data_IF_679434750866
#
_entry.id   IF_679434750866
#
_cell.length_a   1.000
_cell.length_b   1.000
_cell.length_c   1.000
_cell.angle_alpha   90.00
_cell.angle_beta   90.00
_cell.angle_gamma   90.00
#
_symmetry.space_group_name_H-M   'P 1'
#
loop_
_entity.id
_entity.type
_entity.pdbx_description
1 polymer ?
#
# COMPACT_ATOMS: atom_id res chain seq x y z
N UNK A 1 45.14 11.14 23.21
CA UNK A 1 44.57 11.32 21.97
C UNK A 1 44.33 9.94 21.24
N UNK A 2 43.42 9.61 20.45
CA UNK A 2 43.05 8.73 19.31
C UNK A 2 41.43 9.18 19.38
N UNK A 3 41.71 10.14 18.34
CA UNK A 3 40.11 10.03 17.71
C UNK A 3 40.10 9.26 16.74
N UNK A 4 39.13 8.41 16.85
CA UNK A 4 37.97 7.38 16.14
C UNK A 4 37.57 8.08 14.90
N UNK A 5 38.40 8.05 14.09
CA UNK A 5 37.70 8.55 12.71
C UNK A 5 36.76 7.86 12.07
N UNK A 6 35.51 8.04 12.00
CA UNK A 6 34.23 7.29 11.46
C UNK A 6 34.71 7.55 10.25
N UNK A 7 35.17 6.32 9.48
CA UNK A 7 35.38 6.46 7.95
C UNK A 7 33.79 6.93 7.60
N UNK A 8 33.23 7.79 6.65
CA UNK A 8 32.97 8.19 6.28
C UNK A 8 32.20 6.94 5.36
N UNK A 9 30.86 5.89 5.63
CA UNK A 9 30.13 5.05 4.68
C UNK A 9 29.77 6.03 3.29
N UNK A 10 30.67 5.54 2.07
CA UNK A 10 30.45 5.94 1.10
C UNK A 10 28.55 5.60 0.03
N UNK A 11 28.27 6.29 0.34
CA UNK A 11 26.70 6.48 -0.18
C UNK A 11 26.57 5.53 -1.28
N UNK A 12 26.30 4.26 -1.24
CA UNK A 12 26.12 3.76 -2.10
C UNK A 12 25.13 3.79 -3.24
N UNK A 13 24.24 5.21 -3.32
CA UNK A 13 23.76 5.88 -3.90
C UNK A 13 24.10 7.53 -4.88
N UNK A 14 25.35 7.47 -4.23
CA UNK A 14 25.73 8.78 -4.98
C UNK A 14 25.80 8.49 -6.68
N UNK A 15 26.11 7.57 -7.46
CA UNK A 15 25.38 7.42 -8.62
C UNK A 15 24.12 6.52 -8.62
N UNK A 16 23.01 6.86 -8.68
CA UNK A 16 21.65 5.87 -8.81
C UNK A 16 22.40 5.10 -10.24
N UNK A 17 21.47 3.34 -10.48
CA UNK A 17 21.90 2.75 -11.59
C UNK A 17 20.89 3.31 -12.45
N UNK A 18 21.11 3.14 -13.83
CA UNK A 18 20.14 3.79 -14.64
C UNK A 18 19.09 2.93 -14.99
N UNK A 19 19.31 1.26 -14.89
CA UNK A 19 18.47 1.26 -14.05
C UNK A 19 16.71 1.31 -13.40
N UNK A 20 17.76 1.65 -11.84
CA UNK A 20 16.65 2.17 -11.10
C UNK A 20 16.12 3.47 -10.96
N UNK A 21 16.99 4.28 -11.83
CA UNK A 21 16.19 5.86 -12.34
C UNK A 21 15.12 5.92 -13.29
N UNK A 22 15.74 4.88 -14.32
CA UNK A 22 14.74 4.74 -15.19
C UNK A 22 13.26 4.50 -14.43
N UNK A 23 13.60 3.12 -14.14
CA UNK A 23 12.36 2.72 -13.35
C UNK A 23 11.58 3.97 -12.88
N UNK A 24 12.38 4.15 -11.35
CA UNK A 24 11.88 5.51 -10.55
C UNK A 24 10.67 6.30 -12.07
N UNK A 25 11.55 6.51 -12.73
CA UNK A 25 10.43 8.01 -13.54
C UNK A 25 9.47 7.62 -14.32
N UNK A 26 9.55 6.25 -15.01
CA UNK A 26 8.59 5.80 -15.80
C UNK A 26 7.34 5.42 -15.16
N UNK A 27 7.86 4.95 -13.50
CA UNK A 27 6.75 4.76 -12.69
C UNK A 27 6.18 5.94 -12.06
N UNK A 28 7.11 7.15 -11.95
CA UNK A 28 6.24 8.19 -11.86
C UNK A 28 5.22 9.03 -12.97
N UNK A 29 5.67 8.43 -13.85
CA UNK A 29 4.44 8.97 -15.21
C UNK A 29 3.25 8.33 -15.32
N UNK A 30 3.88 6.89 -14.67
CA UNK A 30 2.56 6.18 -15.23
C UNK A 30 1.61 6.16 -14.09
N UNK A 31 2.00 6.69 -12.42
CA UNK A 31 1.28 6.82 -11.28
C UNK A 31 0.51 8.53 -12.00
N UNK A 32 1.40 9.36 -12.30
CA UNK A 32 0.62 10.45 -12.43
C UNK A 32 -0.46 11.04 -13.96
N UNK A 33 -0.18 9.80 -14.86
CA UNK A 33 -1.04 9.76 -16.07
C UNK A 33 -2.18 8.90 -15.65
N UNK A 34 -2.78 8.01 -14.56
CA UNK A 34 -3.01 6.76 -13.93
C UNK A 34 -3.54 5.82 -15.17
N UNK A 35 -2.22 5.08 -15.84
CA UNK A 35 -2.08 4.34 -16.27
C UNK A 35 -1.83 3.00 -15.73
N UNK A 36 -2.94 2.78 -15.98
CA UNK A 36 -3.49 1.08 -14.16
C UNK A 36 -2.24 -0.05 -15.01
N UNK A 37 -2.97 0.11 -16.25
CA UNK A 37 -2.32 -1.45 -16.35
C UNK A 37 -0.43 -1.33 -16.34
N UNK A 38 0.15 -0.03 -17.06
CA UNK A 38 1.37 -0.31 -16.62
C UNK A 38 1.95 0.19 -14.98
N UNK A 39 0.84 1.04 -13.97
CA UNK A 39 1.40 0.66 -12.87
C UNK A 39 0.78 -1.08 -12.36
N UNK A 40 0.18 -1.38 -12.74
CA UNK A 40 0.33 -3.20 -12.40
C UNK A 40 1.45 -3.89 -12.97
N UNK A 41 1.86 -3.24 -14.07
CA UNK A 41 2.89 -4.20 -14.61
C UNK A 41 4.64 -3.51 -13.67
N UNK A 42 4.46 -1.90 -13.32
CA UNK A 42 5.61 -1.83 -12.19
C UNK A 42 5.91 -2.41 -11.07
N UNK A 43 4.56 -2.28 -10.55
CA UNK A 43 4.30 -3.03 -9.60
C UNK A 43 4.48 -4.38 -9.28
N UNK A 44 3.72 -5.20 -9.97
CA UNK A 44 3.82 -6.60 -9.96
C UNK A 44 4.91 -7.67 -10.81
N UNK A 45 5.46 -6.96 -11.69
CA UNK A 45 6.34 -7.47 -12.43
C UNK A 45 7.86 -6.76 -12.11
N UNK A 46 8.14 -5.20 -12.52
CA UNK A 46 9.35 -4.53 -12.86
C UNK A 46 10.18 -4.57 -11.37
N UNK A 47 9.04 -3.91 -10.04
CA UNK A 47 9.69 -3.89 -8.75
C UNK A 47 9.99 -5.17 -8.18
N UNK A 48 9.62 -5.93 -8.04
CA UNK A 48 9.73 -7.04 -7.40
C UNK A 48 10.89 -7.66 -8.67
N UNK A 49 11.81 -7.71 -9.36
CA UNK A 49 12.37 -7.96 -10.68
C UNK A 49 13.45 -7.39 -10.02
N UNK A 50 13.75 -5.67 -10.12
CA UNK A 50 14.75 -5.14 -9.73
C UNK A 50 15.02 -5.56 -8.19
N UNK A 51 14.23 -5.66 -7.15
CA UNK A 51 14.48 -5.87 -6.40
C UNK A 51 15.28 -7.43 -6.25
N UNK A 52 15.42 -8.37 -6.47
CA UNK A 52 15.84 -9.72 -6.17
C UNK A 52 17.29 -9.49 -7.38
N UNK A 53 17.52 -8.59 -8.47
CA UNK A 53 18.24 -8.18 -9.24
C UNK A 53 19.46 -7.41 -8.21
N UNK A 54 19.39 -6.22 -7.42
CA UNK A 54 19.56 -5.26 -6.80
C UNK A 54 19.93 -4.81 -5.41
N UNK A 55 18.41 -5.25 -4.88
CA UNK A 55 18.11 -5.14 -3.61
C UNK A 55 17.57 -6.16 -2.81
N UNK A 56 17.93 -7.35 -3.38
CA UNK A 56 17.39 -8.75 -2.48
C UNK A 56 17.89 -8.61 -0.94
N UNK A 57 18.63 -8.36 0.07
CA UNK A 57 19.15 -8.13 1.39
C UNK A 57 19.61 -6.45 1.48
N UNK A 58 19.53 -5.35 0.78
CA UNK A 58 20.01 -4.27 0.88
C UNK A 58 18.50 -3.17 0.49
N UNK A 59 18.80 -1.89 1.16
CA UNK A 59 17.72 -1.11 1.05
C UNK A 59 17.59 -0.33 -0.63
N UNK A 60 16.12 -0.15 -0.82
CA UNK A 60 15.92 0.38 -1.84
C UNK A 60 16.61 1.80 -1.44
N UNK A 61 16.37 2.80 -2.74
CA UNK A 61 17.56 4.25 -2.44
C UNK A 61 16.06 4.57 -1.60
N UNK A 62 16.50 5.53 -0.42
CA UNK A 62 16.19 6.55 0.51
C UNK A 62 14.96 8.07 -0.79
N UNK A 63 14.24 8.24 -0.13
CA UNK A 63 12.99 9.06 -1.12
C UNK A 63 13.40 10.31 -1.45
N UNK A 64 14.52 11.13 -0.01
CA UNK A 64 15.18 12.33 -0.70
C UNK A 64 16.43 12.04 -1.41
N UNK A 65 16.90 10.67 -2.17
CA UNK A 65 17.41 10.35 -3.53
C UNK A 65 16.75 11.18 -4.64
N UNK A 66 15.34 10.32 -4.56
CA UNK A 66 14.55 10.08 -6.13
C UNK A 66 13.69 11.13 -6.41
N UNK A 67 13.61 11.90 -4.69
CA UNK A 67 12.42 13.13 -4.81
C UNK A 67 13.05 14.14 -6.12
N UNK A 68 13.94 14.27 -6.45
CA UNK A 68 14.57 15.50 -7.73
C UNK A 68 13.90 15.10 -9.01
N UNK A 69 13.72 13.75 -9.71
CA UNK A 69 13.74 12.57 -10.66
C UNK A 69 12.02 12.43 -10.71
N UNK A 70 11.13 12.85 -9.54
CA UNK A 70 9.95 12.44 -9.49
C UNK A 70 9.47 14.22 -8.99
N UNK A 71 9.86 15.11 -9.38
CA UNK A 71 9.28 16.98 -9.04
C UNK A 71 9.05 16.92 -8.03
N UNK A 72 9.81 15.90 -6.84
CA UNK A 72 8.95 16.26 -4.97
C UNK A 72 6.94 16.09 -4.94
N UNK A 73 6.94 15.16 -6.17
CA UNK A 73 5.26 15.25 -6.19
C UNK A 73 5.08 13.77 -4.59
N UNK A 74 4.33 14.80 -3.62
CA UNK A 74 4.00 14.02 -2.57
C UNK A 74 3.20 12.80 -2.74
N UNK A 75 2.12 12.85 -3.88
CA UNK A 75 1.77 11.48 -3.68
C UNK A 75 2.34 9.85 -4.32
N UNK A 76 3.17 10.50 -5.31
CA UNK A 76 4.27 9.66 -5.07
C UNK A 76 5.39 9.32 -4.65
N UNK A 77 5.75 10.19 -3.62
CA UNK A 77 7.05 9.89 -2.64
C UNK A 77 6.26 9.12 -1.67
N UNK A 78 4.67 9.56 -1.01
CA UNK A 78 3.92 8.04 -0.12
C UNK A 78 3.87 6.98 -0.44
N UNK A 79 3.54 6.63 -1.84
CA UNK A 79 3.52 5.73 -2.70
C UNK A 79 4.98 4.61 -2.90
N UNK A 80 5.61 5.30 -3.32
CA UNK A 80 7.48 4.81 -3.29
C UNK A 80 7.79 4.61 -2.06
N UNK A 81 7.63 5.33 -0.69
CA UNK A 81 8.44 4.92 0.72
C UNK A 81 7.26 4.14 1.09
N UNK A 82 5.87 3.50 0.98
CA UNK A 82 5.32 2.06 1.37
C UNK A 82 6.11 1.02 0.85
N UNK A 83 6.06 0.94 -1.00
CA UNK A 83 6.82 -0.21 -1.19
C UNK A 83 8.65 -0.35 -0.64
N UNK A 84 8.95 0.86 -0.42
CA UNK A 84 10.58 0.96 0.53
C UNK A 84 10.34 0.38 1.65
N UNK A 85 9.46 0.74 2.93
CA UNK A 85 8.96 0.19 4.04
C UNK A 85 8.76 -1.14 4.19
N UNK A 86 7.52 -1.68 3.01
CA UNK A 86 7.32 -3.24 3.00
C UNK A 86 8.64 -3.99 2.72
N UNK A 87 9.70 -3.54 1.69
CA UNK A 87 10.57 -4.29 1.28
C UNK A 87 11.65 -3.63 2.74
N UNK A 88 11.73 -3.52 3.20
CA UNK A 88 12.60 -3.22 4.36
C UNK A 88 12.09 -4.42 5.65
N UNK A 89 10.66 -4.30 5.44
CA UNK A 89 10.14 -5.54 6.47
C UNK A 89 10.48 -6.97 6.09
N UNK A 90 9.77 -6.97 4.48
CA UNK A 90 10.16 -8.51 4.45
C UNK A 90 11.54 -9.14 3.95
N UNK A 91 12.61 -8.20 3.63
CA UNK A 91 13.82 -9.21 2.91
C UNK A 91 14.84 -8.39 3.82
N UNK A 92 14.97 -6.93 4.50
CA UNK A 92 16.58 -6.28 4.94
C UNK A 92 16.31 -6.86 6.13
N UNK A 93 15.08 -6.84 7.53
CA UNK A 93 15.02 -6.97 8.98
C UNK A 93 14.37 -7.74 8.87
N UNK A 94 14.12 -8.30 9.52
CA UNK A 94 13.34 -9.16 10.66
C UNK A 94 12.21 -7.90 11.63
N UNK A 95 12.74 -6.83 11.84
CA UNK A 95 12.04 -5.66 12.37
C UNK A 95 13.05 -4.44 12.06
N UNK A 96 12.32 -3.88 11.54
CA UNK A 96 13.76 -2.27 11.46
C UNK A 96 13.32 -1.57 12.57
N UNK A 97 14.34 -0.56 13.11
CA UNK A 97 14.83 -0.06 14.30
C UNK A 97 13.33 1.18 14.45
N UNK A 98 12.89 1.32 16.00
CA UNK A 98 11.77 2.12 16.12
C UNK A 98 11.77 3.52 15.57
N UNK A 99 12.73 4.29 14.86
CA UNK A 99 12.68 5.36 14.18
C UNK A 99 11.85 5.30 12.60
N UNK A 100 12.28 4.13 12.01
CA UNK A 100 12.09 3.26 10.77
C UNK A 100 10.37 3.29 10.49
N UNK A 101 10.43 2.28 11.95
CA UNK A 101 9.18 1.93 11.88
C UNK A 101 8.21 2.83 12.53
N UNK A 102 8.82 4.30 12.96
CA UNK A 102 8.09 5.41 13.22
C UNK A 102 7.77 6.09 11.59
N UNK A 103 8.63 5.99 10.82
CA UNK A 103 8.68 7.22 10.19
C UNK A 103 7.51 6.02 8.71
N UNK A 104 7.35 4.82 8.67
CA UNK A 104 6.84 4.04 8.38
C UNK A 104 4.87 4.29 8.61
N UNK A 105 5.00 3.94 9.88
CA UNK A 105 3.77 5.16 10.37
C UNK A 105 3.42 6.45 9.84
N UNK A 106 4.12 7.20 9.91
CA UNK A 106 4.06 8.64 9.98
C UNK A 106 3.37 8.60 7.80
N UNK A 107 4.47 7.70 7.36
CA UNK A 107 4.22 7.85 6.23
C UNK A 107 2.38 6.84 5.32
N UNK A 108 2.44 6.28 6.07
CA UNK A 108 0.46 5.10 6.27
C UNK A 108 -0.08 6.21 6.97
N UNK A 109 0.01 7.02 7.91
CA UNK A 109 -0.91 8.34 8.25
C UNK A 109 -1.06 9.60 7.38
N UNK A 110 0.32 9.98 6.86
CA UNK A 110 -0.12 10.78 5.84
C UNK A 110 -0.61 10.54 4.39
N UNK A 111 -0.80 8.88 3.71
CA UNK A 111 -1.52 8.54 2.72
C UNK A 111 -2.88 8.42 3.02
N UNK A 112 -3.16 7.45 4.01
CA UNK A 112 -4.11 7.46 4.43
C UNK A 112 -5.58 8.91 4.44
N UNK A 113 -4.81 9.71 5.06
CA UNK A 113 -5.17 11.83 5.42
C UNK A 113 -5.37 11.97 4.04
N UNK A 114 -4.34 11.71 3.39
CA UNK A 114 -4.43 12.35 2.04
C UNK A 114 -5.55 11.84 1.08
N UNK A 115 -5.94 10.65 1.21
CA UNK A 115 -7.60 9.78 0.78
C UNK A 115 -8.34 10.73 1.36
N UNK A 116 -8.30 10.96 2.13
CA UNK A 116 -9.87 10.49 3.81
C UNK A 116 -10.40 12.01 3.65
N UNK A 117 -9.39 13.00 3.58
CA UNK A 117 -10.14 14.38 4.05
C UNK A 117 -10.23 15.05 2.90
N UNK A 118 -10.00 15.03 1.58
CA UNK A 118 -10.56 15.45 0.32
C UNK A 118 -11.84 15.69 0.29
N UNK A 119 -12.33 16.47 0.26
CA UNK A 119 -13.97 16.85 -0.48
C UNK A 119 -14.12 16.20 -1.93
N UNK A 120 -13.09 16.11 -2.33
CA UNK A 120 -13.52 15.90 -4.02
C UNK A 120 -12.64 14.69 -4.24
N UNK A 121 -13.16 14.19 -5.31
CA UNK A 121 -12.42 12.33 -5.42
C UNK A 121 -10.80 12.87 -5.53
N UNK A 122 -10.17 11.92 -5.15
CA UNK A 122 -8.66 11.92 -5.10
C UNK A 122 -8.17 11.33 -6.85
N UNK A 123 -7.76 12.12 -7.84
CA UNK A 123 -7.44 11.36 -8.99
C UNK A 123 -6.28 10.25 -8.63
N UNK A 124 -6.48 9.28 -8.20
CA UNK A 124 -5.51 8.26 -8.18
C UNK A 124 -5.93 7.14 -8.18
N UNK A 125 -5.73 6.37 -9.02
CA UNK A 125 -5.98 4.57 -9.53
C UNK A 125 -5.16 3.94 -9.70
N UNK A 126 -5.15 2.92 -8.40
CA UNK A 126 -4.54 2.05 -7.89
C UNK A 126 -5.02 0.88 -8.31
N UNK A 127 -4.23 -0.33 -8.56
CA UNK A 127 -4.60 -2.24 -9.02
C UNK A 127 -4.87 -2.64 -8.05
N UNK A 128 -6.27 -3.33 -7.95
CA UNK A 128 -7.05 -3.80 -6.58
C UNK A 128 -5.75 -4.55 -5.54
N UNK A 129 -5.02 -5.29 -6.19
CA UNK A 129 -3.90 -6.27 -5.55
C UNK A 129 -2.79 -5.33 -4.66
N UNK A 130 -2.57 -4.27 -5.20
CA UNK A 130 -1.62 -3.37 -4.41
C UNK A 130 -2.44 -2.41 -3.30
N UNK A 131 -4.08 -2.19 -3.57
CA UNK A 131 -4.55 -1.61 -2.62
C UNK A 131 -5.02 -2.53 -1.62
N UNK A 132 -5.07 -4.02 -1.79
CA UNK A 132 -4.91 -5.16 -0.53
C UNK A 132 -3.90 -5.10 -0.30
N UNK A 133 -2.86 -5.25 -0.80
CA UNK A 133 -1.47 -5.26 0.34
C UNK A 133 -1.02 -4.18 1.24
N UNK A 134 -0.88 -3.10 0.69
CA UNK A 134 -1.08 -1.20 1.42
C UNK A 134 -1.97 -1.60 2.72
N UNK A 135 -3.01 -2.00 2.92
CA UNK A 135 -4.03 -2.37 4.12
C UNK A 135 -3.26 -3.55 4.78
N UNK A 136 -3.13 -4.94 4.03
CA UNK A 136 -2.78 -5.64 4.87
C UNK A 136 -0.82 -5.57 5.61
N UNK A 137 -0.34 -4.65 4.65
CA UNK A 137 1.06 -4.42 5.03
C UNK A 137 0.63 -3.26 6.46
N UNK A 138 -0.05 -2.43 5.98
CA UNK A 138 -0.25 -1.41 7.31
C UNK A 138 -0.44 -2.04 8.19
N UNK A 139 -1.75 -3.76 8.68
CA UNK A 139 -1.85 -4.11 9.65
C UNK A 139 -1.17 -4.74 10.36
N UNK A 140 -0.13 -5.37 9.53
CA UNK A 140 1.29 -6.51 9.49
C UNK A 140 1.90 -5.30 10.26
N UNK A 141 2.47 -4.50 9.87
CA UNK A 141 3.54 -3.84 10.70
C UNK A 141 2.86 -3.47 11.83
N UNK A 142 1.88 -3.05 12.28
CA UNK A 142 1.07 -2.39 13.34
C UNK A 142 1.42 -3.82 14.31
N UNK A 143 1.37 -4.66 13.93
CA UNK A 143 1.30 -6.25 14.72
C UNK A 143 2.70 -6.18 15.18
N UNK A 144 3.51 -6.19 14.17
CA UNK A 144 4.73 -6.32 14.28
C UNK A 144 5.22 -5.20 15.57
N UNK A 145 5.27 -3.76 15.14
CA UNK A 145 5.37 -2.87 16.37
C UNK A 145 5.05 -3.12 17.69
N UNK A 146 3.79 -3.33 17.70
CA UNK A 146 2.89 -3.79 19.25
C UNK A 146 3.51 -5.07 19.76
N UNK A 147 4.19 -5.99 19.26
CA UNK A 147 5.06 -7.19 19.97
C UNK A 147 6.88 -6.52 19.82
N UNK A 148 7.02 -5.60 19.26
CA UNK A 148 7.93 -5.27 19.84
C UNK A 148 8.22 -4.24 20.78
N UNK A 149 7.50 -3.70 20.86
CA UNK A 149 7.11 -2.34 22.13
C UNK A 149 6.86 -3.43 23.64
N UNK A 150 6.50 -4.29 23.24
CA UNK A 150 5.84 -4.98 24.74
C UNK A 150 7.69 -5.93 25.24
N UNK A 151 8.21 -5.99 24.41
CA UNK A 151 9.74 -6.79 25.04
C UNK A 151 9.99 -6.34 26.24
N UNK A 152 10.63 -7.39 27.29
CA UNK A 152 10.52 -6.65 28.52
C UNK A 152 12.10 -5.63 28.29
N UNK A 153 13.36 -6.34 27.99
CA UNK A 153 14.46 -6.23 26.94
C UNK A 153 14.56 -5.41 25.92
N UNK A 154 15.28 -4.07 26.25
CA UNK A 154 15.24 -2.78 25.06
C UNK A 154 16.52 -2.48 25.37
N UNK A 155 17.43 -1.86 24.32
CA UNK A 155 18.12 -0.85 24.70
C UNK A 155 17.63 0.78 25.44
N UNK A 156 18.39 1.28 26.12
CA UNK A 156 17.79 2.17 26.36
C UNK A 156 17.18 3.75 25.46
N UNK A 157 18.20 3.72 24.21
CA UNK A 157 17.89 4.62 22.95
C UNK A 157 16.03 3.73 22.84
N UNK A 158 15.78 2.76 22.61
CA UNK A 158 14.55 2.40 22.07
C UNK A 158 13.58 2.69 23.22
N UNK A 159 13.87 2.53 24.18
CA UNK A 159 12.81 3.24 25.34
C UNK A 159 12.54 4.70 25.54
N UNK A 160 13.88 5.65 25.04
CA UNK A 160 13.65 6.82 25.28
C UNK A 160 12.71 7.17 23.96
N UNK A 161 12.81 6.74 22.83
CA UNK A 161 12.04 6.89 21.75
C UNK A 161 10.74 6.51 21.95
N UNK A 162 10.62 5.71 21.98
CA UNK A 162 8.81 4.72 22.65
C UNK A 162 8.37 5.93 23.65
N UNK A 163 9.27 6.32 24.85
CA UNK A 163 8.43 7.74 25.29
C UNK A 163 8.15 8.92 24.91
N UNK A 164 8.92 9.58 24.13
CA UNK A 164 8.96 10.52 22.78
C UNK A 164 7.95 10.17 21.84
N UNK A 165 7.48 9.07 21.48
CA UNK A 165 6.56 9.03 20.73
C UNK A 165 5.55 8.02 20.51
N UNK A 166 4.75 7.95 22.19
CA UNK A 166 3.89 7.00 22.84
C UNK A 166 2.67 7.11 21.79
N UNK A 167 2.60 7.70 20.83
CA UNK A 167 1.19 7.46 19.38
C UNK A 167 1.52 6.61 18.70
N UNK A 168 2.72 6.47 18.17
CA UNK A 168 3.22 5.27 17.08
C UNK A 168 2.73 4.35 17.12
N UNK A 169 2.02 3.47 15.75
CA UNK A 169 1.14 2.29 16.17
C UNK A 169 -0.24 2.05 17.38
N UNK A 170 -0.49 3.37 17.89
CA UNK A 170 -1.42 3.43 19.17
C UNK A 170 -2.61 2.42 18.16
N UNK A 171 -2.97 1.84 19.35
CA UNK A 171 -4.50 1.10 18.55
C UNK A 171 -5.57 1.68 18.15
N UNK A 172 -5.81 3.14 18.81
CA UNK A 172 -6.79 4.31 18.95
C UNK A 172 -5.96 4.50 17.41
N UNK A 173 -5.26 4.92 16.99
CA UNK A 173 -4.86 5.69 16.03
C UNK A 173 -5.33 4.91 14.43
N UNK A 174 -4.35 3.32 14.72
CA UNK A 174 -4.38 2.23 13.84
C UNK A 174 -6.18 2.30 13.82
N UNK A 175 -7.10 1.83 14.48
CA UNK A 175 -8.70 1.58 14.87
C UNK A 175 -9.20 2.94 13.82
N UNK A 176 -8.55 3.88 14.30
CA UNK A 176 -9.66 5.62 13.86
C UNK A 176 -9.36 5.58 12.06
N UNK A 177 -7.78 5.38 11.61
CA UNK A 177 -8.12 4.97 10.06
C UNK A 177 -8.44 3.88 9.17
N UNK A 178 -8.73 2.82 9.91
CA UNK A 178 -9.78 2.26 9.44
C UNK A 178 -11.09 2.22 9.64
N UNK A 179 -11.48 2.62 10.39
CA UNK A 179 -13.28 3.12 10.81
C UNK A 179 -13.17 4.08 9.40
N UNK A 180 -12.85 5.06 9.55
CA UNK A 180 -12.49 6.35 8.43
C UNK A 180 -12.31 5.55 6.98
N UNK A 181 -11.16 4.91 6.92
CA UNK A 181 -11.34 4.63 5.05
C UNK A 181 -13.06 3.17 5.29
N UNK A 182 -13.40 2.72 5.92
CA UNK A 182 -14.39 2.32 5.98
C UNK A 182 -15.86 3.10 5.37
N UNK A 183 -15.88 3.98 6.65
CA UNK A 183 -17.43 5.29 6.36
C UNK A 183 -16.96 5.89 4.68
N UNK A 184 -15.42 5.97 4.29
CA UNK A 184 -15.10 6.75 3.16
C UNK A 184 -15.21 6.29 1.85
N UNK A 185 -14.95 4.92 2.00
CA UNK A 185 -14.76 4.02 0.62
C UNK A 185 -16.92 3.47 0.14
N UNK A 186 -17.42 4.26 1.15
CA UNK A 186 -18.79 3.89 0.69
C UNK A 186 -18.94 2.73 0.28
N UNK A 187 -18.36 1.44 0.16
CA UNK A 187 -18.31 0.13 -0.06
C UNK A 187 -20.02 -0.54 0.35
N UNK A 188 -20.50 0.15 1.04
CA UNK A 188 -22.25 -0.90 1.49
C UNK A 188 -22.96 -0.05 0.36
N UNK A 189 -22.35 1.37 0.26
CA UNK A 189 -23.19 2.06 -0.62
C UNK A 189 -23.62 1.28 -2.10
N UNK A 190 -21.84 0.92 -2.60
CA UNK A 190 -22.02 0.50 -3.50
C UNK A 190 -22.17 -1.40 -3.96
N UNK A 191 -22.02 -1.92 -3.26
CA UNK A 191 -22.91 -3.16 -2.79
C UNK A 191 -24.25 -2.75 -2.82
N UNK A 192 -24.97 -2.37 -1.97
CA UNK A 192 -26.23 -2.15 -2.18
C UNK A 192 -26.93 -1.99 -3.91
N UNK A 193 -26.28 -1.01 -4.31
CA UNK A 193 -26.21 -0.90 -5.83
C UNK A 193 -26.07 -1.88 -6.57
N UNK A 194 -25.05 -2.86 -6.33
CA UNK A 194 -24.96 -4.08 -7.06
C UNK A 194 -26.00 -4.83 -7.08
N UNK A 195 -26.36 -5.00 -5.66
CA UNK A 195 -27.41 -6.16 -5.21
C UNK A 195 -29.02 -5.60 -5.97
N UNK A 196 -28.98 -4.02 -6.05
CA UNK A 196 -29.97 -3.70 -6.46
C UNK A 196 -29.96 -3.96 -8.09
N UNK A 197 -28.88 -3.85 -9.00
CA UNK A 197 -28.87 -3.87 -9.89
C UNK A 197 -29.12 -5.44 -10.61
N UNK A 198 -28.50 -6.57 -9.67
CA UNK A 198 -29.32 -7.69 -9.59
C UNK A 198 -30.20 -8.22 -9.97
N UNK A 199 -31.30 -7.26 -8.82
CA UNK A 199 -32.17 -7.70 -8.23
C UNK A 199 -33.37 -7.31 -9.94
N UNK A 200 -32.86 -6.33 -10.40
CA UNK A 200 -33.39 -5.54 -11.82
C UNK A 200 -33.12 -6.31 -12.77
N UNK A 201 -32.04 -7.08 -12.80
CA UNK A 201 -31.79 -7.99 -13.97
C UNK A 201 -32.65 -8.95 -13.46
N UNK A 202 -32.92 -9.47 -12.90
CA UNK A 202 -33.52 -10.88 -12.36
C UNK A 202 -35.19 -10.48 -13.02
N UNK A 203 -35.57 -9.22 -12.79
CA UNK A 203 -36.88 -9.13 -12.57
C UNK A 203 -37.61 -8.56 -14.06
N UNK A 204 -36.06 -7.84 -14.91
CA UNK A 204 -36.62 -8.03 -16.58
C UNK A 204 -36.28 -9.27 -17.40
N UNK A 205 -35.34 -10.13 -16.64
CA UNK A 205 -35.49 -11.77 -16.95
C UNK A 205 -36.95 -12.26 -16.99
N UNK A 206 -37.16 -12.17 -15.34
CA UNK A 206 -38.65 -12.78 -14.95
C UNK A 206 -39.97 -12.22 -15.40
N UNK A 207 -39.81 -10.89 -15.70
CA UNK A 207 -41.03 -10.26 -16.70
C UNK A 207 -41.16 -10.37 -18.04
N UNK A 208 -39.90 -10.91 -18.29
CA UNK A 208 -39.94 -11.00 -20.49
C UNK A 208 -40.27 -11.67 -20.91
N UNK A 209 -41.37 -11.78 -20.75
CA UNK A 209 -42.44 -12.69 -21.73
C UNK A 209 -42.96 -11.56 -22.86
N UNK A 210 -42.24 -10.95 -23.54
CA UNK A 210 -42.53 -10.07 -24.70
C UNK A 210 -41.67 -10.24 -25.50
N UNK A 211 -41.55 -10.66 -27.06
CA UNK A 211 -40.28 -11.61 -27.49
C UNK A 211 -39.09 -11.21 -28.17
N UNK A 212 -38.18 -11.58 -28.35
CA UNK A 212 -37.20 -11.30 -28.73
C UNK A 212 -36.51 -10.78 -30.06
N UNK A 213 -35.90 -9.78 -29.84
CA UNK A 213 -34.37 -10.12 -30.98
C UNK A 213 -33.56 -10.38 -30.81
N UNK A 214 -32.85 -11.59 -31.79
CA UNK A 214 -31.59 -11.77 -32.15
C UNK A 214 -30.77 -11.49 -30.79
N UNK A 215 -30.34 -12.20 -30.26
CA UNK A 215 -29.16 -12.41 -29.54
C UNK A 215 -28.56 -13.83 -29.79
N UNK A 216 -27.55 -13.17 -30.77
CA UNK A 216 -26.13 -14.77 -30.81
C UNK A 216 -25.72 -13.84 -29.71
N UNK A 217 -24.54 -14.47 -28.95
CA UNK A 217 -23.21 -14.82 -28.37
C UNK A 217 -23.37 -14.49 -26.77
N UNK A 218 -23.57 -15.77 -26.38
CA UNK A 218 -23.00 -16.68 -25.20
C UNK A 218 -22.60 -15.52 -24.25
N UNK A 219 -22.51 -15.35 -23.09
CA UNK A 219 -21.59 -15.33 -22.27
C UNK A 219 -22.64 -16.83 -20.97
N UNK A 220 -21.87 -17.89 -21.29
CA UNK A 220 -22.17 -18.44 -20.08
C UNK A 220 -21.15 -17.84 -18.96
N UNK A 221 -21.30 -17.76 -18.00
CA UNK A 221 -20.61 -17.77 -16.41
C UNK A 221 -21.34 -18.66 -15.62
N UNK A 222 -21.16 -19.94 -15.39
CA UNK A 222 -21.66 -21.12 -14.59
C UNK A 222 -21.67 -20.56 -13.04
N UNK A 223 -22.78 -20.83 -12.47
CA UNK A 223 -22.99 -21.19 -11.48
C UNK A 223 -22.44 -21.90 -10.40
N UNK A 224 -21.22 -21.63 -9.63
CA UNK A 224 -21.04 -22.55 -8.13
C UNK A 224 -22.05 -21.83 -7.01
N UNK A 225 -22.84 -22.42 -6.82
CA UNK A 225 -23.46 -22.53 -5.31
C UNK A 225 -22.77 -22.47 -3.88
N UNK A 226 -22.35 -21.80 -3.30
CA UNK A 226 -21.99 -22.02 -1.99
C UNK A 226 -22.70 -21.36 -1.01
N UNK A 227 -23.59 -22.92 -0.74
CA UNK A 227 -24.42 -22.25 0.32
C UNK A 227 -23.85 -22.83 1.62
N UNK A 228 -23.32 -21.66 2.44
CA UNK A 228 -23.34 -21.73 4.48
C UNK A 228 -24.00 -22.40 4.62
N UNK A 229 -24.29 -23.67 5.20
CA UNK A 229 -25.15 -24.39 6.37
C UNK A 229 -24.52 -24.30 7.57
N UNK A 230 -25.43 -23.31 8.31
CA UNK A 230 -25.10 -22.87 9.59
C UNK A 230 -25.53 -24.12 10.49
N UNK A 231 -25.36 -25.01 11.05
CA UNK A 231 -26.05 -25.58 12.32
C UNK A 231 -24.76 -25.66 13.36
N UNK A 232 -25.31 -25.53 14.42
CA UNK A 232 -24.46 -25.80 15.48
C UNK A 232 -23.16 -24.83 16.08
#
# INVERSE_FOLDING_TARGET
MESSSAKPLADPYKTLCEDVKTFITSFYQHIKTNNLVEIENDYAVKFPKLTEQYFKSTRWPAVEIIAPLVNKDPWFMMLYNELYYRHLYAHVSSFPDFEEAHQSYVNYCAFFEALIKPKKPVILELPNQWLWDIVDEFIYQFQKFSISRTKSKRKPEDEAFLRQNPKTWSIHGVLNILFQLVEKSNINAQLNCYAAQRKLLYCTFLCGSLSPPDMSSQFLFSEESITPDYSF
#
